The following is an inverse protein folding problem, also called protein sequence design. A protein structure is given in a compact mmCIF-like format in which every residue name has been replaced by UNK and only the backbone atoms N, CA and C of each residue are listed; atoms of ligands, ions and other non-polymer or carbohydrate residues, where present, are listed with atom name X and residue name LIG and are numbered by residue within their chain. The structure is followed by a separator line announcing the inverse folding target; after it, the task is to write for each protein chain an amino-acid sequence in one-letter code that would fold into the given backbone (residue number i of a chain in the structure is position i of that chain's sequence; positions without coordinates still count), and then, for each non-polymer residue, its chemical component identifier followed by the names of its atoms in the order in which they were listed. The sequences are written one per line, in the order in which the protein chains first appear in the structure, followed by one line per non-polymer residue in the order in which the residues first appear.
data_IF_067434736378
#
_entry.id   IF_067434736378
#
_cell.length_a   1.000
_cell.length_b   1.000
_cell.length_c   1.000
_cell.angle_alpha   90.00
_cell.angle_beta   90.00
_cell.angle_gamma   90.00
#
_symmetry.space_group_name_H-M   'P 1'
#
loop_
_entity.id
_entity.type
_entity.pdbx_description
1 polymer ?
#
# COMPACT_ATOMS: atom_id res chain seq x y z
N UNK A 1 17.17 15.55 11.92
CA UNK A 1 17.28 15.30 12.52
C UNK A 1 17.68 14.26 13.02
N UNK A 2 17.46 14.55 12.86
CA UNK A 2 17.72 14.21 12.72
C UNK A 2 17.83 13.56 13.26
N UNK A 3 18.16 12.79 13.10
CA UNK A 3 17.76 12.68 13.20
C UNK A 3 18.60 12.01 14.02
N UNK A 4 18.21 12.00 14.39
CA UNK A 4 18.68 11.40 15.28
C UNK A 4 18.97 10.22 15.57
N UNK A 5 18.55 10.25 15.93
CA UNK A 5 18.12 9.42 15.81
C UNK A 5 18.74 8.40 15.68
N UNK A 6 18.93 8.31 15.93
CA UNK A 6 18.14 8.07 14.79
C UNK A 6 18.62 6.43 14.84
N UNK A 7 19.93 5.99 15.14
CA UNK A 7 20.60 5.24 15.17
C UNK A 7 19.68 3.85 16.21
N UNK A 8 19.24 4.76 16.96
CA UNK A 8 18.06 3.59 18.24
C UNK A 8 16.69 3.29 17.41
N UNK A 9 16.46 4.01 16.76
CA UNK A 9 15.14 3.93 16.15
C UNK A 9 15.10 2.53 15.49
N UNK A 10 16.17 2.08 14.51
CA UNK A 10 16.09 1.16 14.04
C UNK A 10 16.33 -0.47 14.78
N UNK A 11 16.21 -0.32 15.90
CA UNK A 11 15.75 -1.25 16.82
C UNK A 11 14.54 -1.60 16.75
N UNK A 12 13.64 -0.34 17.08
CA UNK A 12 12.24 -0.72 17.12
C UNK A 12 12.07 -1.47 15.33
N UNK A 13 11.18 -2.33 16.14
CA UNK A 13 10.43 -3.20 14.77
C UNK A 13 9.66 -2.24 13.49
N UNK A 14 9.41 -0.98 13.99
CA UNK A 14 8.80 -0.21 12.99
C UNK A 14 9.05 0.72 13.01
N UNK A 15 9.16 1.80 12.22
CA UNK A 15 9.66 3.59 12.01
C UNK A 15 8.07 3.47 11.47
N UNK A 16 7.92 5.10 11.27
CA UNK A 16 6.89 5.68 10.66
C UNK A 16 6.36 5.40 9.65
N UNK A 17 7.61 5.10 8.75
CA UNK A 17 7.49 4.62 7.42
C UNK A 17 6.74 3.50 6.98
N UNK A 18 7.50 2.31 7.81
CA UNK A 18 6.96 1.33 7.87
C UNK A 18 5.62 1.03 8.17
N UNK A 19 5.16 1.63 9.18
CA UNK A 19 3.74 1.76 9.63
C UNK A 19 2.47 2.28 8.76
N UNK A 20 3.06 3.66 7.94
CA UNK A 20 2.23 4.10 6.84
C UNK A 20 2.40 3.21 5.66
N UNK A 21 3.46 2.49 5.15
CA UNK A 21 3.24 1.11 3.65
C UNK A 21 2.07 0.54 4.49
N UNK A 22 2.31 -0.15 5.41
CA UNK A 22 1.48 -1.18 6.05
C UNK A 22 0.09 -0.80 5.91
N UNK A 23 -0.02 0.73 6.22
CA UNK A 23 -1.37 0.92 6.02
C UNK A 23 -1.85 1.16 4.60
N UNK A 24 -0.83 1.71 3.90
CA UNK A 24 -1.27 1.62 2.29
C UNK A 24 -1.56 0.68 1.97
N UNK A 25 -0.59 -0.61 2.25
CA UNK A 25 -1.43 -2.04 1.54
C UNK A 25 -2.70 -2.70 2.36
N UNK A 26 -2.93 -2.09 3.60
CA UNK A 26 -4.18 -2.44 4.13
C UNK A 26 -5.29 -1.41 3.02
N UNK A 27 -5.14 -0.52 2.51
CA UNK A 27 -5.96 0.25 1.80
C UNK A 27 -6.20 -0.06 0.45
N UNK A 28 -4.96 -0.80 -0.26
CA UNK A 28 -5.24 -1.56 -1.06
C UNK A 28 -5.84 -2.43 -1.46
N UNK A 29 -6.00 -3.33 -0.49
CA UNK A 29 -6.58 -4.58 -0.19
C UNK A 29 -8.19 -4.30 0.29
N UNK A 30 -8.41 -3.35 0.78
CA UNK A 30 -9.73 -2.83 1.14
C UNK A 30 -10.54 -2.49 -0.37
N UNK A 31 -9.93 -1.64 -0.72
CA UNK A 31 -10.35 -0.84 -2.08
C UNK A 31 -10.42 -1.92 -3.30
N UNK A 32 -9.41 -3.15 -3.27
CA UNK A 32 -9.33 -4.39 -4.42
C UNK A 32 -10.69 -4.89 -3.87
N UNK A 33 -11.05 -5.45 -2.61
CA UNK A 33 -12.02 -6.35 -2.64
C UNK A 33 -13.57 -5.27 -2.84
N UNK A 34 -13.62 -3.99 -2.63
CA UNK A 34 -14.90 -3.45 -2.83
C UNK A 34 -14.78 -2.98 -4.25
N UNK A 35 -13.80 -3.10 -5.02
CA UNK A 35 -13.62 -3.41 -6.54
C UNK A 35 -14.32 -4.57 -7.27
N UNK A 36 -14.39 -5.57 -6.21
CA UNK A 36 -15.13 -7.08 -6.57
C UNK A 36 -14.34 -7.98 -6.84
N UNK A 37 -12.69 -7.57 -6.74
CA UNK A 37 -11.60 -8.56 -6.40
C UNK A 37 -11.48 -8.98 -5.37
N UNK A 38 -11.92 -10.54 -5.12
CA UNK A 38 -11.81 -10.76 -3.60
C UNK A 38 -10.62 -11.79 -3.17
N UNK A 39 -9.76 -11.41 -4.77
CA UNK A 39 -8.33 -12.58 -4.43
C UNK A 39 -7.22 -11.59 -5.38
N UNK A 40 -6.14 -11.71 -4.29
CA UNK A 40 -5.02 -10.49 -4.97
C UNK A 40 -4.13 -10.85 -5.67
N UNK A 41 -3.77 -12.40 -6.02
CA UNK A 41 -3.87 -12.71 -7.22
C UNK A 41 -4.42 -12.47 -8.59
N UNK A 42 -5.61 -12.61 -8.32
CA UNK A 42 -6.32 -13.03 -9.89
C UNK A 42 -6.41 -11.64 -10.45
N UNK A 43 -6.72 -10.68 -8.99
CA UNK A 43 -6.41 -9.14 -9.63
C UNK A 43 -5.52 -8.81 -9.87
N UNK A 44 -3.86 -8.94 -9.64
CA UNK A 44 -3.22 -8.55 -10.80
C UNK A 44 -2.86 -9.76 -12.05
N UNK A 45 -3.55 -10.78 -12.16
CA UNK A 45 -3.12 -11.96 -13.00
C UNK A 45 -4.25 -10.88 -14.46
N UNK A 46 -5.46 -10.45 -13.85
CA UNK A 46 -6.31 -10.28 -14.75
C UNK A 46 -5.49 -8.19 -15.77
N UNK A 47 -4.86 -7.68 -14.43
CA UNK A 47 -4.66 -6.59 -14.74
C UNK A 47 -3.57 -6.02 -15.27
N UNK A 48 -2.78 -7.29 -15.63
CA UNK A 48 -1.29 -7.37 -15.93
C UNK A 48 0.09 -7.07 -15.30
N UNK A 49 -0.05 -7.43 -14.00
CA UNK A 49 0.69 -6.47 -12.73
C UNK A 49 1.85 -7.92 -12.32
N UNK A 50 2.32 -8.05 -11.86
CA UNK A 50 3.34 -9.53 -11.38
C UNK A 50 2.81 -9.69 -10.10
N UNK A 51 2.48 -11.04 -9.94
CA UNK A 51 1.56 -11.49 -8.90
C UNK A 51 2.00 -11.18 -7.60
N UNK A 52 3.27 -11.90 -7.54
CA UNK A 52 4.27 -12.09 -6.17
C UNK A 52 4.51 -10.37 -5.69
N UNK A 53 4.87 -9.33 -6.78
CA UNK A 53 4.72 -7.93 -6.43
C UNK A 53 3.56 -7.30 -5.43
N UNK A 54 2.54 -7.52 -6.60
CA UNK A 54 1.49 -7.26 -5.87
C UNK A 54 1.24 -7.41 -4.59
N UNK A 55 1.31 -8.88 -4.35
CA UNK A 55 1.15 -9.04 -2.96
C UNK A 55 2.06 -8.72 -2.17
N UNK A 56 3.12 -8.12 -2.53
CA UNK A 56 4.28 -7.77 -1.50
C UNK A 56 3.62 -6.16 -1.35
N UNK A 57 3.00 -5.49 -1.97
CA UNK A 57 2.30 -4.56 -1.97
C UNK A 57 1.41 -4.18 -1.01
N UNK A 58 0.21 -5.51 -0.54
CA UNK A 58 -0.65 -5.20 0.37
C UNK A 58 0.08 -5.33 1.50
N UNK A 59 1.19 -6.56 1.42
CA UNK A 59 1.87 -6.69 2.93
C UNK A 59 2.45 -5.50 3.27
N UNK A 60 2.89 -4.33 2.74
CA UNK A 60 3.70 -3.15 3.19
C UNK A 60 4.79 -2.85 2.51
N UNK A 61 5.37 -3.47 1.30
CA UNK A 61 6.28 -3.12 0.50
C UNK A 61 6.33 -2.31 0.13
N UNK A 62 7.54 -1.37 -0.15
CA UNK A 62 7.25 -0.15 -0.85
C UNK A 62 7.17 0.02 -2.29
N UNK A 63 6.09 1.18 -2.73
CA UNK A 63 5.49 0.96 -3.77
C UNK A 63 5.53 2.37 -4.54
N UNK A 64 6.19 2.64 -5.06
CA UNK A 64 6.62 3.76 -6.47
C UNK A 64 4.86 4.09 -6.54
N UNK A 65 4.98 5.56 -6.47
CA UNK A 65 3.57 6.54 -6.70
C UNK A 65 3.01 6.10 -7.82
N UNK A 66 3.91 6.38 -8.94
CA UNK A 66 3.13 6.09 -10.41
C UNK A 66 2.36 4.67 -10.69
N UNK A 67 3.30 3.86 -10.04
CA UNK A 67 2.52 2.31 -9.72
C UNK A 67 1.32 2.90 -8.70
N UNK A 68 1.18 2.82 -7.72
CA UNK A 68 0.13 3.19 -7.00
C UNK A 68 -1.49 4.05 -7.72
N UNK A 69 -0.94 5.18 -8.34
CA UNK A 69 -1.42 6.16 -9.33
C UNK A 69 -2.31 4.68 -10.40
N UNK A 70 -1.74 3.94 -11.07
CA UNK A 70 -1.68 3.45 -11.92
C UNK A 70 -2.78 2.33 -11.38
N UNK A 71 -2.33 1.35 -9.86
CA UNK A 71 -3.35 0.67 -9.69
C UNK A 71 -4.50 1.40 -9.14
N UNK A 72 -4.81 2.41 -8.72
CA UNK A 72 -5.87 3.19 -8.25
C UNK A 72 -7.12 3.39 -9.31
N UNK A 73 -6.26 3.30 -10.17
CA UNK A 73 -7.21 3.69 -11.61
C UNK A 73 -7.62 2.28 -11.90
N UNK A 74 -7.01 1.59 -12.16
CA UNK A 74 -8.02 -0.02 -12.20
C UNK A 74 -8.85 -0.18 -11.43
N UNK A 75 -8.63 0.36 -9.94
CA UNK A 75 -9.56 -0.22 -8.90
C UNK A 75 -10.94 0.93 -9.33
N UNK A 76 -10.83 2.38 -10.32
CA UNK A 76 -11.62 3.19 -10.48
C UNK A 76 -11.23 4.26 -8.63
N UNK A 77 -10.47 4.17 -7.87
CA UNK A 77 -10.55 4.95 -6.85
C UNK A 77 -9.37 6.22 -6.92
N UNK A 78 -10.10 6.95 -6.63
CA UNK A 78 -8.95 8.18 -7.00
C UNK A 78 -8.48 9.02 -5.66
N UNK A 79 -7.24 9.34 -5.83
CA UNK A 79 -6.26 9.01 -4.52
C UNK A 79 -6.76 10.19 -3.22
N UNK A 80 -7.40 11.47 -3.51
CA UNK A 80 -8.49 11.47 -2.54
C UNK A 80 -9.36 10.15 -1.95
N UNK A 81 -10.04 10.13 -2.08
CA UNK A 81 -10.84 8.73 -1.81
C UNK A 81 -10.18 7.96 -0.72
N UNK A 82 -8.69 7.09 -1.99
CA UNK A 82 -7.74 6.47 -1.46
C UNK A 82 -7.25 6.91 0.35
N UNK A 83 -6.55 8.10 0.27
CA UNK A 83 -5.84 8.55 1.52
C UNK A 83 -7.06 9.40 2.71
N UNK A 84 -8.73 9.18 2.29
CA UNK A 84 -9.33 9.67 3.42
C UNK A 84 -9.19 9.13 4.86
N UNK A 85 -9.21 10.00 5.54
CA UNK A 85 -9.06 9.14 7.31
C UNK A 85 -8.09 8.61 7.21
N UNK A 86 -6.70 8.92 6.21
CA UNK A 86 -5.42 7.63 6.53
C UNK A 86 -4.80 8.16 7.93
N UNK A 87 -4.48 9.50 8.38
CA UNK A 87 -3.87 10.04 9.58
C UNK A 87 -4.66 9.40 11.10
N UNK A 88 -5.51 8.65 10.69
CA UNK A 88 -6.88 8.73 11.77
C UNK A 88 -6.74 7.34 12.39
N UNK A 89 -6.06 6.54 11.74
CA UNK A 89 -5.59 5.03 12.12
C UNK A 89 -4.90 5.41 13.84
#
# INVERSE_FOLDING_TARGET
MTSKNSGNIKKETENEESIYLKKIGERLRYFRKKAGYTNSEYFAYENNISRPQYGKYEAGANIQLNTLIRILKLMNVSLEEFFTGFNEY
#
